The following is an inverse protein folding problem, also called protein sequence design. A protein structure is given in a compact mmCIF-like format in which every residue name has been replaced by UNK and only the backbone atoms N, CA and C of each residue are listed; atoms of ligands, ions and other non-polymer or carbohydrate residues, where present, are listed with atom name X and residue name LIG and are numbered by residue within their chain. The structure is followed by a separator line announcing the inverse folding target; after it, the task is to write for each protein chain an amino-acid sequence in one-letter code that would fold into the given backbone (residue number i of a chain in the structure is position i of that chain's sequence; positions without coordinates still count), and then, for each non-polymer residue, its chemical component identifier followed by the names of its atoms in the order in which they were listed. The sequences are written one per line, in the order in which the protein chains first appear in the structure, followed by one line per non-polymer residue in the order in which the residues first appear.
data_IF_258339993834
#
_entry.id   IF_258339993834
#
_cell.length_a   1.000
_cell.length_b   1.000
_cell.length_c   1.000
_cell.angle_alpha   90.00
_cell.angle_beta   90.00
_cell.angle_gamma   90.00
#
_symmetry.space_group_name_H-M   'P 1'
#
loop_
_entity.id
_entity.type
_entity.pdbx_description
1 polymer ?
#
# COMPACT_ATOMS: atom_id res chain seq x y z
N UNK A 1 1.41 -11.37 -9.94
CA UNK A 1 3.03 -11.38 -9.36
C UNK A 1 2.58 -12.33 -8.38
N UNK A 2 3.19 -12.94 -7.45
CA UNK A 2 4.04 -13.72 -6.39
C UNK A 2 5.15 -13.61 -5.46
N UNK A 3 5.09 -12.95 -4.64
CA UNK A 3 6.47 -13.00 -3.87
C UNK A 3 6.40 -13.61 -2.48
N UNK A 4 7.60 -14.75 -2.46
CA UNK A 4 7.86 -15.17 -0.88
C UNK A 4 9.24 -14.82 -0.49
N UNK A 5 9.23 -14.07 0.37
CA UNK A 5 10.25 -13.46 1.30
C UNK A 5 10.62 -14.12 2.79
N UNK A 6 11.58 -14.70 2.84
CA UNK A 6 12.04 -15.91 4.05
C UNK A 6 13.48 -15.28 4.69
N UNK A 7 13.57 -14.77 5.69
CA UNK A 7 14.64 -14.69 6.30
C UNK A 7 15.46 -15.25 7.45
N UNK A 8 16.06 -15.97 7.78
CA UNK A 8 16.79 -17.10 8.35
C UNK A 8 17.47 -16.55 9.68
N UNK A 9 17.61 -17.28 10.80
CA UNK A 9 18.29 -16.92 11.89
C UNK A 9 19.46 -16.88 11.92
N UNK A 10 20.44 -16.72 10.88
CA UNK A 10 21.94 -16.70 10.68
C UNK A 10 22.11 -15.55 9.26
N UNK A 11 21.04 -14.79 9.78
CA UNK A 11 21.04 -13.21 9.02
C UNK A 11 21.36 -13.53 7.24
N UNK A 12 20.40 -14.31 6.73
CA UNK A 12 20.51 -14.90 5.05
C UNK A 12 18.60 -14.73 5.10
N UNK A 13 18.83 -14.47 3.83
CA UNK A 13 17.76 -14.09 3.45
C UNK A 13 17.37 -15.03 1.55
N UNK A 14 16.41 -15.65 1.36
CA UNK A 14 16.00 -16.32 0.29
C UNK A 14 14.72 -15.28 -0.48
N UNK A 15 14.82 -15.05 -1.30
CA UNK A 15 13.62 -13.99 -1.71
C UNK A 15 13.19 -14.87 -3.42
N UNK A 16 11.87 -14.78 -3.62
CA UNK A 16 11.39 -15.72 -4.93
C UNK A 16 10.62 -14.83 -5.26
N UNK A 17 10.42 -14.39 -6.22
CA UNK A 17 9.12 -13.56 -7.46
C UNK A 17 8.87 -14.57 -8.02
N UNK A 18 7.87 -14.36 -8.40
CA UNK A 18 7.06 -15.49 -9.72
C UNK A 18 5.87 -14.44 -10.55
N UNK A 19 6.38 -14.64 -11.63
CA UNK A 19 5.57 -13.31 -12.72
C UNK A 19 4.60 -14.08 -13.43
N UNK A 20 3.50 -14.22 -13.15
CA UNK A 20 2.59 -14.80 -14.19
C UNK A 20 1.61 -13.81 -15.08
N UNK A 21 2.37 -13.77 -16.02
CA UNK A 21 1.74 -12.99 -17.28
C UNK A 21 1.71 -13.73 -18.50
N UNK A 22 2.39 -13.98 -19.51
CA UNK A 22 2.38 -14.64 -20.58
C UNK A 22 3.40 -15.96 -20.57
N UNK A 23 4.38 -15.92 -19.56
CA UNK A 23 4.96 -16.79 -18.84
C UNK A 23 5.13 -16.80 -17.57
N UNK A 24 5.55 -18.46 -17.14
CA UNK A 24 5.84 -17.99 -15.51
C UNK A 24 7.45 -18.20 -15.82
N UNK A 25 7.71 -16.95 -15.06
CA UNK A 25 9.17 -16.17 -14.41
C UNK A 25 9.83 -16.94 -13.40
N UNK A 26 10.09 -17.44 -12.87
CA UNK A 26 11.03 -17.96 -11.07
C UNK A 26 12.31 -17.12 -11.43
N UNK A 27 12.17 -16.19 -10.26
CA UNK A 27 13.57 -15.44 -9.74
C UNK A 27 13.67 -15.84 -8.71
N UNK A 28 14.80 -16.22 -8.82
CA UNK A 28 15.37 -16.73 -6.86
C UNK A 28 16.99 -15.77 -6.72
N UNK A 29 16.44 -15.64 -5.68
CA UNK A 29 17.66 -14.19 -5.21
C UNK A 29 18.45 -14.59 -3.69
N UNK A 30 19.36 -14.63 -3.53
CA UNK A 30 19.89 -14.73 -2.40
C UNK A 30 21.01 -13.94 -1.64
N UNK A 31 21.30 -13.90 -0.64
CA UNK A 31 22.29 -12.84 0.30
C UNK A 31 21.99 -12.55 1.90
N UNK A 32 22.98 -11.83 2.37
CA UNK A 32 22.43 -11.56 3.89
C UNK A 32 21.81 -10.18 4.05
N UNK A 33 21.44 -9.91 4.95
CA UNK A 33 20.70 -8.90 5.80
C UNK A 33 21.18 -8.64 7.14
N UNK A 34 20.84 -7.10 7.09
CA UNK A 34 20.84 -6.63 9.00
C UNK A 34 19.39 -5.80 9.32
N UNK A 35 19.32 -6.65 10.59
CA UNK A 35 17.98 -5.68 10.95
C UNK A 35 18.27 -4.51 12.52
N UNK A 36 18.26 -3.26 12.19
CA UNK A 36 18.61 -2.78 13.04
C UNK A 36 17.03 -1.48 13.46
N UNK A 37 16.54 -2.32 14.73
CA UNK A 37 14.92 -1.71 15.25
C UNK A 37 14.42 -2.37 13.72
N UNK A 38 13.36 -2.08 13.30
CA UNK A 38 12.28 -2.16 12.59
C UNK A 38 12.92 -2.22 11.26
N UNK A 39 14.32 -1.87 11.24
CA UNK A 39 15.11 -1.87 9.24
C UNK A 39 15.77 -3.00 9.17
N UNK A 40 14.79 -3.25 7.68
CA UNK A 40 15.53 -4.65 7.31
C UNK A 40 16.72 -3.54 6.28
N UNK A 41 17.96 -3.95 6.18
CA UNK A 41 18.87 -3.98 5.34
C UNK A 41 19.24 -5.29 4.39
N UNK A 42 18.82 -5.58 3.25
CA UNK A 42 19.02 -6.44 2.36
C UNK A 42 20.57 -5.98 1.17
N UNK A 43 21.54 -7.44 1.50
CA UNK A 43 22.85 -6.90 0.12
C UNK A 43 23.14 -8.64 0.01
N UNK A 44 23.41 -8.36 -1.74
CA UNK A 44 23.97 -9.50 -2.44
C UNK A 44 22.93 -9.44 -3.65
N UNK A 45 22.62 -10.37 -3.74
CA UNK A 45 21.36 -10.32 -5.05
C UNK A 45 20.17 -9.25 -5.54
N UNK A 46 19.95 -8.53 -4.26
CA UNK A 46 18.97 -8.46 -3.39
C UNK A 46 19.14 -7.25 -3.00
N UNK A 47 19.33 -5.60 -3.50
CA UNK A 47 19.80 -4.63 -2.25
C UNK A 47 18.78 -4.25 -2.22
N UNK A 48 17.97 -4.09 -1.17
CA UNK A 48 17.00 -3.23 -0.38
C UNK A 48 16.96 -2.78 0.79
N UNK A 49 16.23 -2.00 1.35
CA UNK A 49 15.90 -1.12 2.54
C UNK A 49 14.91 -1.09 2.63
N UNK A 50 14.19 -1.37 4.00
CA UNK A 50 12.64 -1.36 4.32
C UNK A 50 12.55 -1.34 5.27
N UNK A 51 11.71 -0.91 6.14
CA UNK A 51 10.48 -1.20 7.25
C UNK A 51 9.64 -2.04 7.78
N UNK A 52 10.03 -2.88 8.40
CA UNK A 52 9.12 -4.06 9.02
C UNK A 52 7.65 -3.49 9.58
N UNK A 53 6.80 -3.49 9.12
CA UNK A 53 5.40 -2.88 9.68
C UNK A 53 4.52 -4.05 9.04
N UNK A 54 3.23 -4.63 10.03
CA UNK A 54 2.15 -5.30 9.93
C UNK A 54 2.18 -6.49 9.12
N UNK A 55 3.66 -6.93 9.18
CA UNK A 55 4.04 -8.21 8.73
C UNK A 55 4.23 -7.84 7.18
N UNK A 56 4.40 -6.56 6.61
CA UNK A 56 5.44 -6.80 5.49
C UNK A 56 6.94 -6.31 5.82
N UNK A 57 7.13 -6.01 4.69
CA UNK A 57 8.40 -5.17 4.93
C UNK A 57 8.39 -4.30 3.80
N UNK A 58 8.64 -2.85 4.24
CA UNK A 58 7.66 -1.68 3.11
C UNK A 58 9.73 -0.70 2.35
N UNK A 59 9.37 -0.92 1.63
CA UNK A 59 10.12 0.00 0.52
C UNK A 59 10.32 1.16 1.07
N UNK A 60 11.79 1.79 1.52
CA UNK A 60 11.74 3.34 2.05
C UNK A 60 12.11 4.27 0.68
N UNK A 61 12.28 3.68 -0.49
CA UNK A 61 12.27 4.14 -1.84
C UNK A 61 10.98 4.29 -2.42
N UNK A 62 10.31 3.54 -2.68
CA UNK A 62 8.80 3.15 -3.38
C UNK A 62 7.91 2.66 -2.28
N UNK A 63 6.72 2.58 -2.74
CA UNK A 63 5.62 2.18 -2.59
C UNK A 63 5.37 0.97 -3.13
N UNK A 64 6.25 0.24 -2.18
CA UNK A 64 6.28 -1.24 -2.83
C UNK A 64 6.95 -1.92 -1.59
N UNK A 65 6.14 -3.15 -1.27
CA UNK A 65 6.30 -4.01 0.00
C UNK A 65 6.33 -5.77 -0.21
N UNK A 66 6.75 -6.37 0.59
CA UNK A 66 6.55 -7.78 0.78
C UNK A 66 6.09 -8.28 1.89
N UNK A 67 4.78 -9.34 1.48
CA UNK A 67 4.41 -10.29 2.66
C UNK A 67 5.53 -11.29 3.49
N UNK A 68 5.56 -11.14 4.54
CA UNK A 68 6.39 -11.62 5.33
C UNK A 68 5.41 -13.13 5.89
N UNK A 69 5.73 -14.26 5.22
CA UNK A 69 5.02 -15.15 5.58
C UNK A 69 5.67 -16.04 6.83
N UNK A 70 6.56 -16.20 6.77
CA UNK A 70 7.49 -17.11 8.14
C UNK A 70 8.34 -16.33 8.79
N UNK A 71 8.77 -15.50 9.75
CA UNK A 71 9.73 -14.99 10.46
C UNK A 71 9.58 -15.08 11.56
N UNK A 72 10.67 -15.15 12.53
CA UNK A 72 11.36 -15.20 14.19
C UNK A 72 10.91 -13.70 14.05
N UNK A 73 11.14 -12.50 13.32
CA UNK A 73 11.34 -11.15 13.59
C UNK A 73 9.64 -10.66 13.73
N UNK A 74 9.34 -10.10 14.83
CA UNK A 74 8.26 -9.03 15.58
C UNK A 74 8.04 -8.18 14.58
N UNK A 75 6.80 -8.48 14.12
CA UNK A 75 6.32 -7.11 13.25
C UNK A 75 5.35 -6.25 14.17
N UNK A 76 5.55 -5.27 14.59
CA UNK A 76 4.13 -4.13 15.19
C UNK A 76 3.15 -4.07 13.92
N UNK A 77 1.97 -5.15 14.75
CA UNK A 77 0.66 -4.80 13.85
C UNK A 77 -0.48 -3.85 14.60
N UNK A 78 -0.69 -3.18 14.27
CA UNK A 78 -1.63 -1.98 13.90
C UNK A 78 -3.21 -2.31 13.40
N UNK A 79 -3.26 -3.19 12.33
CA UNK A 79 -4.21 -3.59 11.41
C UNK A 79 -4.15 -5.14 11.04
N UNK A 80 -4.89 -5.70 11.49
CA UNK A 80 -5.22 -6.84 11.01
C UNK A 80 -5.99 -6.84 9.96
N UNK A 81 -4.97 -7.22 8.74
CA UNK A 81 -5.51 -7.19 7.57
C UNK A 81 -6.72 -7.98 6.83
N UNK A 82 -6.82 -9.35 7.47
CA UNK A 82 -7.97 -10.42 7.70
C UNK A 82 -9.28 -9.93 7.97
N UNK A 83 -9.24 -8.70 8.87
CA UNK A 83 -10.78 -8.05 8.83
C UNK A 83 -10.76 -7.15 8.47
N UNK A 84 -9.88 -6.71 7.70
CA UNK A 84 -9.81 -5.48 6.36
C UNK A 84 -9.53 -6.36 4.95
N UNK A 85 -10.22 -7.33 4.38
CA UNK A 85 -9.61 -8.17 2.94
C UNK A 85 -9.03 -7.26 1.89
N UNK A 86 -10.32 -5.80 1.47
CA UNK A 86 -9.93 -5.41 0.90
C UNK A 86 -9.17 -4.08 0.98
N UNK A 87 -8.27 -4.00 2.41
CA UNK A 87 -7.34 -2.87 2.38
C UNK A 87 -6.03 -3.34 1.93
N UNK A 88 -4.84 -2.41 1.98
CA UNK A 88 -3.78 -2.35 2.27
C UNK A 88 -3.04 -1.21 2.58
N UNK A 89 -1.71 -0.36 3.21
CA UNK A 89 -1.76 0.69 3.70
C UNK A 89 -0.10 0.58 3.17
N UNK A 90 0.23 2.07 3.26
CA UNK A 90 1.71 2.36 2.68
C UNK A 90 2.37 2.60 3.99
N UNK A 91 3.47 3.05 4.42
CA UNK A 91 4.18 4.27 4.80
C UNK A 91 4.48 5.48 3.85
N UNK A 92 4.13 6.55 4.12
CA UNK A 92 4.44 7.98 3.60
C UNK A 92 5.89 7.99 3.71
N UNK A 93 6.78 8.38 2.43
CA UNK A 93 7.90 8.74 2.45
C UNK A 93 8.06 9.93 2.36
N UNK A 94 8.92 11.39 2.10
CA UNK A 94 8.89 12.31 1.06
C UNK A 94 9.67 12.22 -0.11
N UNK A 95 10.30 11.54 0.12
CA UNK A 95 11.64 11.20 -1.04
C UNK A 95 10.66 9.72 -1.81
N UNK A 96 9.59 9.35 -1.74
CA UNK A 96 9.10 8.43 -2.43
C UNK A 96 8.17 8.97 -4.00
N UNK A 97 8.55 8.32 -5.33
CA UNK A 97 8.54 8.97 -6.05
C UNK A 97 6.92 9.67 -7.08
N UNK A 98 6.03 8.56 -5.85
CA UNK A 98 4.91 9.07 -6.00
C UNK A 98 3.96 9.67 -5.04
N UNK A 99 4.79 10.58 -4.21
CA UNK A 99 4.58 11.58 -2.84
C UNK A 99 3.21 12.62 -3.79
N UNK A 100 1.87 12.69 -2.83
CA UNK A 100 0.88 13.52 -3.19
C UNK A 100 0.54 14.57 -2.13
N UNK A 101 1.59 14.41 -1.27
CA UNK A 101 1.24 15.30 -0.07
C UNK A 101 2.09 16.45 -0.05
N UNK A 102 1.90 17.65 0.60
CA UNK A 102 2.61 18.68 1.01
C UNK A 102 4.06 18.44 1.38
N UNK A 103 4.77 18.94 1.41
CA UNK A 103 6.42 19.04 1.64
C UNK A 103 6.39 19.13 3.15
N UNK A 104 5.22 19.62 3.85
CA UNK A 104 4.95 19.70 5.85
C UNK A 104 4.49 18.36 6.21
N UNK A 105 3.72 17.56 5.05
CA UNK A 105 3.48 16.65 5.71
C UNK A 105 4.28 15.76 6.80
N UNK A 106 3.63 15.18 7.31
CA UNK A 106 4.36 14.42 8.57
C UNK A 106 3.61 12.92 8.23
N UNK A 107 4.73 11.50 8.69
CA UNK A 107 3.80 10.18 8.58
C UNK A 107 2.89 9.75 9.20
N UNK A 108 1.67 9.42 9.23
CA UNK A 108 0.80 8.89 10.16
C UNK A 108 0.61 7.32 10.02
N UNK A 109 0.15 6.47 10.93
CA UNK A 109 0.33 4.68 10.89
C UNK A 109 -1.42 5.13 10.93
N UNK A 110 -2.20 4.75 10.33
CA UNK A 110 -3.34 3.92 9.76
C UNK A 110 -3.54 3.11 11.19
N UNK A 111 -4.56 3.03 11.68
CA UNK A 111 -5.34 1.63 12.99
C UNK A 111 -6.37 1.53 11.70
N UNK A 112 -6.88 0.41 12.44
CA UNK A 112 -8.80 -0.13 12.20
C UNK A 112 -9.74 0.89 12.36
N UNK A 113 -9.79 1.55 13.67
CA UNK A 113 -10.67 2.56 12.97
C UNK A 113 -10.79 3.62 12.02
N UNK A 114 -9.30 4.02 12.16
CA UNK A 114 -9.27 4.83 10.87
C UNK A 114 -9.64 4.42 9.72
N UNK A 115 -9.53 2.93 8.93
CA UNK A 115 -10.28 2.21 8.31
C UNK A 115 -11.77 2.17 8.28
N UNK A 116 -12.59 2.03 9.69
CA UNK A 116 -13.58 2.13 9.48
C UNK A 116 -14.19 3.48 9.26
N UNK A 117 -13.39 4.19 9.59
CA UNK A 117 -13.52 5.53 8.83
C UNK A 117 -13.39 6.10 7.96
N UNK A 118 -12.35 5.70 6.95
CA UNK A 118 -12.98 5.46 5.65
C UNK A 118 -13.76 4.67 4.87
N UNK A 119 -14.09 3.83 5.27
CA UNK A 119 -15.36 3.07 4.63
C UNK A 119 -16.69 3.99 4.79
N UNK A 120 -16.80 5.00 6.23
CA UNK A 120 -17.74 5.52 6.31
C UNK A 120 -18.13 6.98 5.42
N UNK A 121 -16.74 7.05 4.94
CA UNK A 121 -16.34 8.74 4.14
C UNK A 121 -16.18 8.43 2.77
N UNK A 122 -16.08 7.34 2.22
CA UNK A 122 -15.74 7.01 1.08
C UNK A 122 -17.26 6.66 0.29
N UNK A 123 -17.88 6.08 0.34
CA UNK A 123 -19.42 6.13 -0.39
C UNK A 123 -19.73 7.52 -0.32
N UNK A 124 -19.57 8.60 0.37
CA UNK A 124 -20.06 10.06 -0.06
C UNK A 124 -19.48 10.39 -0.65
N UNK A 125 -18.32 10.44 -0.81
CA UNK A 125 -17.40 11.30 -1.51
C UNK A 125 -17.56 10.36 -3.16
N UNK A 126 -17.90 9.01 -3.64
CA UNK A 126 -18.26 8.62 -4.72
C UNK A 126 -19.47 8.82 -5.15
N UNK A 127 -20.40 9.60 -4.29
CA UNK A 127 -21.60 9.81 -4.70
C UNK A 127 -21.89 11.03 -5.23
N UNK A 128 -20.80 12.09 -4.44
CA UNK A 128 -20.72 13.48 -4.97
C UNK A 128 -20.40 13.92 -6.10
N UNK A 129 -19.79 13.16 -6.79
CA UNK A 129 -19.42 13.44 -8.50
C UNK A 129 -20.02 12.25 -9.40
N UNK A 130 -20.41 13.05 -10.27
CA UNK A 130 -21.10 12.05 -11.65
C UNK A 130 -19.66 11.55 -12.07
N UNK A 131 -18.79 11.81 -11.58
CA UNK A 131 -17.14 11.49 -12.72
C UNK A 131 -17.03 9.46 -12.07
N UNK A 132 -17.43 9.05 -11.12
CA UNK A 132 -18.23 7.94 -10.51
C UNK A 132 -18.80 7.34 -11.31
N UNK A 133 -18.47 6.47 -12.58
CA UNK A 133 -19.74 5.55 -13.11
C UNK A 133 -19.29 4.72 -12.81
N UNK A 134 -18.06 4.04 -11.90
CA UNK A 134 -17.73 2.91 -11.74
C UNK A 134 -18.69 1.82 -10.71
N UNK A 135 -18.82 0.46 -9.95
CA UNK A 135 -19.44 -0.24 -8.81
C UNK A 135 -19.58 0.70 -8.09
N UNK A 136 -21.00 0.91 -7.74
CA UNK A 136 -21.32 1.68 -6.92
C UNK A 136 -20.75 1.22 -5.49
N UNK A 137 -20.55 -0.07 -5.03
CA UNK A 137 -20.20 -0.71 -3.86
C UNK A 137 -18.77 -0.45 -3.26
N UNK A 138 -18.31 -0.06 -2.29
CA UNK A 138 -16.80 0.55 -1.91
C UNK A 138 -16.55 -1.15 -1.50
N UNK A 139 -16.85 -1.84 -1.31
CA UNK A 139 -16.21 -3.08 -0.97
C UNK A 139 -16.05 -4.18 -2.26
N UNK A 140 -16.44 -3.72 -3.47
CA UNK A 140 -15.73 -3.90 -4.74
C UNK A 140 -14.51 -3.81 -5.18
N UNK A 141 -13.87 -2.56 -4.40
CA UNK A 141 -12.44 -2.02 -4.32
C UNK A 141 -11.99 -2.48 -3.34
N UNK A 142 -10.74 -3.15 -4.36
CA UNK A 142 -9.02 -3.12 -2.79
C UNK A 142 -8.55 -1.44 -2.83
N UNK A 143 -8.34 -0.89 -1.92
CA UNK A 143 -8.05 0.25 -1.43
C UNK A 143 -6.22 0.32 -0.86
N UNK A 144 -5.76 1.24 -1.45
CA UNK A 144 -4.48 1.18 -1.38
C UNK A 144 -4.43 3.08 -0.45
N UNK A 145 -3.97 2.55 1.32
CA UNK A 145 -3.94 3.61 1.73
C UNK A 145 -2.44 4.24 1.94
N UNK A 146 -2.28 5.71 1.86
CA UNK A 146 -0.98 6.14 2.05
C UNK A 146 -1.64 7.17 3.28
N UNK A 147 -1.07 7.73 4.42
CA UNK A 147 -1.66 8.39 5.45
C UNK A 147 -0.80 9.66 5.91
N UNK A 148 -0.73 10.53 5.84
CA UNK A 148 0.00 11.99 6.87
C UNK A 148 -0.64 13.08 7.69
N UNK A 149 0.25 13.45 8.37
CA UNK A 149 -0.77 14.57 9.45
C UNK A 149 -0.14 15.55 8.46
N UNK A 150 -0.95 16.47 8.29
CA UNK A 150 -0.86 18.26 7.63
C UNK A 150 -0.63 19.05 8.93
N UNK A 151 -0.31 20.14 9.07
CA UNK A 151 0.22 21.18 9.69
C UNK A 151 -0.71 21.76 10.70
N UNK A 152 -2.10 21.42 10.20
CA UNK A 152 -3.49 21.49 11.06
C UNK A 152 -3.19 20.42 12.49
N UNK A 153 -2.51 19.33 12.39
CA UNK A 153 -2.77 18.05 12.83
C UNK A 153 -4.43 17.04 11.81
N UNK A 154 -4.14 17.38 11.13
CA UNK A 154 -5.06 16.83 10.36
C UNK A 154 -4.88 15.66 9.85
N UNK A 155 -5.55 14.78 9.63
CA UNK A 155 -5.09 13.08 9.01
C UNK A 155 -6.07 13.36 7.74
N UNK A 156 -4.75 13.71 6.92
CA UNK A 156 -4.62 13.47 5.51
C UNK A 156 -4.38 11.63 4.62
N UNK A 157 -5.54 11.30 4.24
CA UNK A 157 -5.35 9.79 3.61
C UNK A 157 -5.66 10.02 1.83
N UNK A 158 -4.57 9.42 1.22
CA UNK A 158 -4.66 9.01 -0.05
C UNK A 158 -4.85 8.29 -0.33
N UNK A 159 -5.98 7.45 -1.43
CA UNK A 159 -6.47 6.11 -1.83
C UNK A 159 -6.48 6.19 -2.98
N UNK A 160 -5.89 5.16 -3.21
CA UNK A 160 -6.25 4.26 -4.81
C UNK A 160 -6.90 3.12 -4.64
N UNK A 161 -8.34 3.18 -5.42
CA UNK A 161 -9.31 2.07 -5.31
C UNK A 161 -9.31 1.92 -7.46
N UNK A 162 -8.92 0.01 -6.52
CA UNK A 162 -9.40 -0.46 -7.99
C UNK A 162 -10.50 -1.85 -7.21
N UNK A 163 -11.08 -2.01 -8.56
CA UNK A 163 -12.40 -2.77 -8.74
C UNK A 163 -11.78 -4.38 -9.23
N UNK A 164 -11.15 -4.28 -10.46
CA UNK A 164 -10.65 -5.70 -11.51
C UNK A 164 -9.07 -5.07 -11.47
N UNK A 165 -8.30 -6.27 -12.88
CA UNK A 165 -7.47 -6.36 -13.54
C UNK A 165 -6.29 -6.12 -12.43
N UNK A 166 -4.68 -6.18 -12.53
CA UNK A 166 -3.52 -6.28 -12.16
C UNK A 166 -3.62 -5.15 -10.66
N UNK A 167 -4.05 -4.28 -11.26
CA UNK A 167 -4.15 -3.44 -10.27
C UNK A 167 -4.87 -3.76 -8.65
N UNK A 168 -6.15 -4.71 -9.12
CA UNK A 168 -6.71 -5.30 -7.91
C UNK A 168 -5.92 -6.77 -7.55
N UNK A 169 -5.26 -7.22 -8.54
CA UNK A 169 -4.97 -8.57 -7.88
C UNK A 169 -3.09 -8.35 -7.02
N UNK A 170 -2.42 -7.22 -7.19
CA UNK A 170 -1.27 -6.81 -6.74
C UNK A 170 -1.17 -5.52 -5.82
N UNK A 171 -2.62 -5.27 -5.81
CA UNK A 171 -2.83 -3.94 -4.52
C UNK A 171 -1.93 -4.05 -3.20
N UNK A 172 -1.82 -4.89 -2.93
CA UNK A 172 -1.28 -5.56 -1.62
C UNK A 172 0.45 -4.56 -1.45
N UNK A 173 0.98 -5.26 -2.59
CA UNK A 173 2.54 -5.12 -2.74
C UNK A 173 3.06 -3.93 -3.40
N UNK A 174 2.12 -3.12 -4.17
CA UNK A 174 2.60 -1.80 -5.15
C UNK A 174 1.93 -0.58 -5.30
N UNK A 175 1.93 0.38 -5.36
CA UNK A 175 1.47 1.28 -5.85
C UNK A 175 1.97 1.66 -7.37
N UNK A 176 1.09 1.33 -8.31
CA UNK A 176 1.80 1.26 -9.41
C UNK A 176 1.18 2.55 -10.12
N UNK A 177 1.65 2.38 -11.29
CA UNK A 177 0.58 3.78 -12.63
C UNK A 177 -0.26 2.96 -13.09
N UNK A 178 -1.57 3.06 -13.05
CA UNK A 178 -2.78 2.80 -14.25
C UNK A 178 -3.09 3.43 -14.98
N UNK A 179 -2.50 3.35 -16.36
CA UNK A 179 -3.06 3.65 -17.51
C UNK A 179 -3.86 3.67 -18.12
N UNK A 180 -4.70 2.23 -18.47
CA UNK A 180 -5.75 2.38 -18.90
C UNK A 180 -7.14 1.60 -17.85
N UNK A 181 -7.79 2.47 -16.79
CA UNK A 181 -8.11 1.56 -15.92
C UNK A 181 -9.78 2.05 -15.64
N UNK A 182 -9.78 2.21 -17.27
CA UNK A 182 -11.63 2.87 -17.06
C UNK A 182 -11.83 3.63 -15.47
N UNK A 183 -13.67 2.86 -15.40
CA UNK A 183 -14.60 3.25 -14.23
C UNK A 183 -13.89 2.37 -13.17
N UNK A 184 -13.22 1.66 -13.44
CA UNK A 184 -12.31 0.78 -11.86
C UNK A 184 -11.29 1.15 -11.28
N UNK A 185 -10.92 2.01 -11.73
CA UNK A 185 -9.40 2.96 -11.31
C UNK A 185 -9.56 4.24 -10.93
N UNK A 186 -9.99 4.94 -9.64
CA UNK A 186 -9.90 5.86 -9.48
C UNK A 186 -9.22 6.19 -8.41
N UNK A 187 -8.85 7.00 -7.91
CA UNK A 187 -8.08 8.33 -6.66
C UNK A 187 -8.66 9.57 -5.98
N UNK A 188 -7.98 9.24 -4.53
CA UNK A 188 -9.04 10.46 -3.97
C UNK A 188 -7.77 11.30 -3.02
N UNK A 189 -8.00 11.85 -2.04
CA UNK A 189 -7.84 11.97 -0.77
C UNK A 189 -8.97 12.53 0.19
N UNK A 190 -8.76 11.51 1.45
CA UNK A 190 -9.59 11.88 2.20
C UNK A 190 -9.12 13.02 3.30
N UNK A 191 -9.98 13.72 3.98
CA UNK A 191 -9.22 14.15 5.46
C UNK A 191 -10.07 13.84 6.32
N UNK A 192 -9.78 12.77 7.51
CA UNK A 192 -10.54 12.19 8.42
C UNK A 192 -11.36 12.74 9.73
N UNK A 193 -10.51 14.05 9.81
CA UNK A 193 -10.83 14.84 10.69
C UNK A 193 -11.97 15.69 10.15
N UNK A 194 -11.76 16.07 9.12
CA UNK A 194 -13.55 17.01 8.14
C UNK A 194 -14.33 16.45 7.60
N UNK A 195 -14.08 15.08 7.16
CA UNK A 195 -14.46 14.31 6.55
C UNK A 195 -15.16 14.61 5.19
N UNK A 196 -13.83 15.48 4.89
CA UNK A 196 -14.26 16.01 3.41
C UNK A 196 -13.26 15.19 2.45
N UNK A 197 -13.58 15.18 0.92
CA UNK A 197 -12.59 14.38 -0.31
C UNK A 197 -12.42 15.79 -0.78
N UNK A 198 -11.19 15.46 -1.57
CA UNK A 198 -10.47 16.30 -2.87
C UNK A 198 -9.48 15.46 -3.34
N UNK A 199 -8.41 15.84 -4.73
CA UNK A 199 -7.89 15.41 -5.34
C UNK A 199 -8.47 14.21 -5.84
N UNK A 200 -9.50 14.14 -6.62
CA UNK A 200 -10.84 13.19 -7.17
C UNK A 200 -10.10 13.09 -8.50
N UNK A 201 -9.61 11.85 -8.97
CA UNK A 201 -9.32 11.30 -10.27
C UNK A 201 -9.80 10.22 -10.74
N UNK A 202 -10.68 10.14 -11.73
CA UNK A 202 -11.16 8.91 -11.91
C UNK A 202 -10.65 8.53 -13.42
N UNK A 203 -10.30 7.24 -13.72
CA UNK A 203 -9.63 6.88 -14.97
C UNK A 203 -10.94 7.02 -16.09
N UNK A 204 -10.11 7.43 -17.64
CA UNK A 204 -11.39 7.84 -18.42
C UNK A 204 -11.23 6.17 -19.46
N UNK A 205 -12.49 6.53 -19.89
CA UNK A 205 -12.37 5.40 -21.06
C UNK A 205 -11.22 5.14 -22.05
#
# INVERSE_FOLDING_TARGET
MKIDFRLYSDSTYIFKRIYEFDSIKNETFEGNFKLLNDTLICYGDFNFNGLIKNNFIESNQEYEKYEIINSKIKSNIKIDFKKFPTYTTFAFGKSKKYNRFNETAIPYELTENDLIKIDSILPICMNKTSYFKGVKKTDNYSKQCVATKNRNDEIEVWINCACSGIAKESFKYFIGAVYDGGHCFFRLKINLTTKECFDVVVNGY
#
